data_IF_604378806199
#
_entry.id   IF_604378806199
#
_cell.length_a   1.000
_cell.length_b   1.000
_cell.length_c   1.000
_cell.angle_alpha   90.00
_cell.angle_beta   90.00
_cell.angle_gamma   90.00
#
_symmetry.space_group_name_H-M   'P 1'
#
loop_
_entity.id
_entity.type
_entity.pdbx_description
1 polymer ?
#
# COMPACT_ATOMS: atom_id res chain seq x y z
N UNK A 1 42.13 7.67 16.70
CA UNK A 1 41.35 7.54 15.95
C UNK A 1 40.20 6.57 15.61
N UNK A 2 38.83 6.73 16.37
CA UNK A 2 37.72 5.93 16.32
C UNK A 2 37.46 5.23 15.46
N UNK A 3 37.95 4.15 15.40
CA UNK A 3 37.55 2.94 13.79
C UNK A 3 35.68 3.15 13.71
N UNK A 4 35.49 3.78 12.96
CA UNK A 4 33.74 4.02 12.48
C UNK A 4 33.51 2.69 12.43
N UNK A 5 32.47 2.03 12.74
CA UNK A 5 31.97 0.27 13.07
C UNK A 5 31.61 0.27 11.60
N UNK A 6 32.16 -0.66 10.60
CA UNK A 6 32.33 -1.54 9.24
C UNK A 6 30.30 -1.86 9.47
N UNK A 7 30.05 -1.71 9.79
CA UNK A 7 28.27 -1.93 10.02
C UNK A 7 27.46 -1.08 9.30
N UNK A 8 27.52 0.32 9.81
CA UNK A 8 26.94 1.58 8.91
C UNK A 8 27.23 1.90 7.38
N UNK A 9 28.54 1.68 7.13
CA UNK A 9 29.11 1.33 6.06
C UNK A 9 28.24 0.71 5.18
N UNK A 10 27.69 -0.37 5.61
CA UNK A 10 27.26 -1.61 4.51
C UNK A 10 25.92 -1.99 4.58
N UNK A 11 24.92 -1.37 4.81
CA UNK A 11 23.58 -0.80 4.90
C UNK A 11 23.46 0.25 3.47
N UNK A 12 24.27 0.79 3.47
CA UNK A 12 24.33 1.71 2.55
C UNK A 12 25.03 1.16 1.04
N UNK A 13 25.95 0.01 1.58
CA UNK A 13 26.64 -0.64 0.13
C UNK A 13 25.47 -1.88 -0.32
N UNK A 14 24.64 -2.09 0.50
CA UNK A 14 23.50 -3.04 0.35
C UNK A 14 22.22 -2.30 -0.83
N UNK A 15 22.22 -1.16 -0.14
CA UNK A 15 21.45 -0.03 -1.05
C UNK A 15 21.98 0.34 -2.79
N UNK A 16 23.61 0.48 -2.58
CA UNK A 16 24.34 0.54 -3.79
C UNK A 16 24.55 -1.01 -4.33
N UNK A 17 24.40 -1.58 -4.01
CA UNK A 17 24.61 -2.52 -5.26
C UNK A 17 23.77 -3.60 -5.96
N UNK A 18 22.20 -2.57 -5.76
CA UNK A 18 20.96 -3.09 -6.46
C UNK A 18 20.63 -1.65 -7.96
N UNK A 19 21.61 -1.21 -7.29
CA UNK A 19 21.73 0.34 -8.60
C UNK A 19 22.04 -0.40 -10.31
N UNK A 20 22.53 -1.64 -10.65
CA UNK A 20 22.75 -2.28 -12.07
C UNK A 20 22.24 -3.63 -11.92
N UNK A 21 20.82 -3.40 -11.59
CA UNK A 21 20.25 -4.61 -12.83
C UNK A 21 18.92 -4.03 -13.48
N UNK A 22 19.27 -3.90 -15.23
CA UNK A 22 18.27 -3.84 -16.32
C UNK A 22 17.03 -4.13 -15.94
N UNK A 23 16.15 -3.35 -16.17
CA UNK A 23 15.03 -3.92 -17.45
C UNK A 23 14.47 -5.43 -16.90
N UNK A 24 12.94 -5.21 -16.88
CA UNK A 24 12.14 -6.62 -17.04
C UNK A 24 12.34 -7.99 -16.13
N UNK A 25 11.86 -7.69 -14.71
CA UNK A 25 12.25 -8.99 -14.30
C UNK A 25 10.76 -8.77 -13.47
N UNK A 26 9.60 -10.00 -14.08
CA UNK A 26 8.49 -9.87 -13.09
C UNK A 26 8.56 -9.92 -11.89
N UNK A 27 7.78 -9.34 -10.73
CA UNK A 27 8.47 -9.99 -9.33
C UNK A 27 7.37 -11.30 -9.48
N UNK A 28 8.34 -12.44 -8.72
CA UNK A 28 7.42 -13.59 -8.59
C UNK A 28 6.40 -13.36 -8.09
N UNK A 29 5.33 -14.29 -8.35
CA UNK A 29 4.09 -14.14 -7.92
C UNK A 29 4.61 -15.05 -5.91
N UNK A 30 3.79 -14.37 -5.41
CA UNK A 30 3.83 -14.69 -3.94
C UNK A 30 3.34 -16.04 -3.72
N UNK A 31 4.33 -17.05 -3.89
CA UNK A 31 4.38 -18.80 -3.46
C UNK A 31 2.85 -19.18 -2.61
N UNK A 32 2.45 -18.18 -1.89
CA UNK A 32 1.45 -18.55 -0.87
C UNK A 32 -0.04 -18.66 -1.07
N UNK A 33 -0.44 -19.40 -1.42
CA UNK A 33 -1.93 -19.30 -1.93
C UNK A 33 -2.84 -18.63 -0.98
N UNK A 34 -2.82 -18.14 0.11
CA UNK A 34 -3.54 -17.45 1.10
C UNK A 34 -3.34 -16.15 1.07
N UNK A 35 -2.29 -15.76 -0.12
CA UNK A 35 -1.44 -14.42 0.31
C UNK A 35 -1.89 -13.94 -1.48
N UNK A 36 -3.23 -12.67 -1.31
CA UNK A 36 -3.31 -12.70 -2.77
C UNK A 36 -3.10 -11.17 -2.98
N UNK A 37 -3.02 -10.54 -3.78
CA UNK A 37 -2.63 -9.47 -4.17
C UNK A 37 -3.44 -7.83 -3.60
N UNK A 38 -4.57 -8.30 -3.28
CA UNK A 38 -5.59 -7.72 -2.21
C UNK A 38 -5.13 -7.55 -0.74
N UNK A 39 -3.93 -8.41 -0.50
CA UNK A 39 -3.23 -7.84 1.02
C UNK A 39 -2.72 -7.02 1.55
N UNK A 40 -3.20 -6.21 2.26
CA UNK A 40 -2.44 -5.06 3.02
C UNK A 40 -1.50 -5.38 3.41
N UNK A 41 -0.72 -6.75 3.38
CA UNK A 41 0.24 -7.30 3.61
C UNK A 41 0.82 -7.98 2.62
N UNK A 42 0.29 -7.90 1.52
CA UNK A 42 0.61 -8.33 -0.14
C UNK A 42 2.51 -8.54 -0.01
N UNK A 43 2.73 -6.79 -0.59
CA UNK A 43 3.60 -6.15 -0.73
C UNK A 43 4.91 -6.68 0.46
N UNK A 44 4.69 -6.53 1.43
CA UNK A 44 5.63 -6.92 2.73
C UNK A 44 6.05 -8.05 2.45
N UNK A 45 4.89 -9.20 2.33
CA UNK A 45 5.36 -10.32 2.07
C UNK A 45 5.90 -11.23 1.24
N UNK A 46 5.44 -10.44 -0.26
CA UNK A 46 6.23 -10.96 -1.62
C UNK A 46 7.80 -10.09 -1.48
N UNK A 47 8.21 -8.71 -0.63
CA UNK A 47 9.48 -8.49 -0.48
C UNK A 47 10.04 -8.98 -0.15
N UNK A 48 9.53 -9.39 0.90
CA UNK A 48 10.42 -9.92 2.80
C UNK A 48 10.91 -12.02 1.99
N UNK A 49 9.87 -12.23 1.48
CA UNK A 49 9.32 -13.86 1.06
C UNK A 49 10.67 -13.68 -0.10
N UNK A 50 10.55 -12.33 -1.01
CA UNK A 50 12.16 -12.29 -2.10
C UNK A 50 13.58 -11.97 -1.61
N UNK A 51 13.80 -11.80 -0.37
CA UNK A 51 14.76 -11.50 0.79
C UNK A 51 15.08 -13.06 0.92
N UNK A 52 14.28 -14.20 1.14
CA UNK A 52 14.82 -15.09 1.89
C UNK A 52 14.19 -15.19 4.07
N UNK A 53 13.69 -13.57 4.35
CA UNK A 53 13.38 -13.28 5.36
C UNK A 53 11.90 -13.94 5.90
N UNK A 54 11.03 -14.48 4.96
CA UNK A 54 9.59 -14.97 5.45
C UNK A 54 9.60 -16.49 4.38
N UNK A 55 9.12 -17.42 5.55
CA UNK A 55 9.00 -18.75 4.76
C UNK A 55 7.54 -18.80 4.87
N UNK A 56 6.83 -19.95 4.36
CA UNK A 56 5.80 -20.28 4.68
C UNK A 56 5.85 -21.31 5.38
N UNK A 57 4.36 -21.93 5.57
CA UNK A 57 4.13 -23.11 6.64
C UNK A 57 4.12 -24.29 5.82
N UNK A 58 4.58 -25.39 6.28
CA UNK A 58 4.75 -26.98 5.15
C UNK A 58 3.39 -27.09 4.90
N UNK A 59 2.39 -26.27 4.94
CA UNK A 59 1.27 -26.90 3.87
C UNK A 59 0.99 -25.97 2.84
N UNK A 60 2.16 -25.14 2.44
CA UNK A 60 2.50 -24.07 1.74
C UNK A 60 1.76 -22.85 1.81
N UNK A 61 1.06 -22.17 3.07
CA UNK A 61 0.52 -21.45 3.10
C UNK A 61 1.36 -19.84 3.66
N UNK A 62 1.09 -18.70 4.24
CA UNK A 62 1.80 -17.62 4.75
C UNK A 62 1.29 -17.83 6.46
N UNK A 63 -0.16 -17.80 6.26
CA UNK A 63 -0.71 -18.06 7.82
C UNK A 63 -0.85 -16.65 8.40
N UNK A 64 -0.95 -15.52 7.35
CA UNK A 64 -1.72 -13.89 7.61
C UNK A 64 -1.84 -13.79 9.21
N UNK A 65 -2.97 -14.22 9.46
CA UNK A 65 -3.86 -13.82 10.67
C UNK A 65 -2.85 -14.50 11.97
N UNK A 66 -2.39 -15.68 11.89
CA UNK A 66 -1.96 -16.21 12.73
C UNK A 66 -0.75 -15.56 14.16
N UNK A 67 -0.80 -15.64 14.96
CA UNK A 67 -0.38 -15.13 16.44
C UNK A 67 1.13 -15.19 16.15
N UNK A 68 2.32 -14.26 16.22
CA UNK A 68 3.59 -14.67 16.01
C UNK A 68 4.25 -14.74 17.47
N UNK A 69 5.38 -15.56 17.39
CA UNK A 69 5.68 -16.00 18.74
C UNK A 69 7.68 -14.80 18.80
N UNK A 70 8.08 -14.35 19.46
CA UNK A 70 9.21 -13.21 19.97
C UNK A 70 10.11 -14.10 18.88
N UNK A 71 10.64 -15.59 19.45
CA UNK A 71 11.19 -16.58 18.00
C UNK A 71 11.43 -16.25 16.61
N UNK A 72 10.23 -16.00 16.26
CA UNK A 72 9.61 -15.94 14.69
C UNK A 72 10.58 -14.51 14.50
N UNK A 73 9.78 -13.31 15.24
CA UNK A 73 10.07 -12.01 15.25
C UNK A 73 11.28 -11.73 15.13
N UNK A 74 12.00 -12.28 15.85
CA UNK A 74 13.81 -11.79 16.02
C UNK A 74 14.15 -12.86 14.96
N UNK A 75 13.62 -13.94 14.37
CA UNK A 75 14.26 -14.44 13.27
C UNK A 75 14.47 -13.33 12.05
N UNK A 76 13.18 -13.21 11.97
CA UNK A 76 12.82 -11.94 10.68
C UNK A 76 13.64 -10.68 10.78
N UNK A 77 14.31 -10.26 12.12
CA UNK A 77 15.12 -8.62 12.56
C UNK A 77 16.12 -9.43 12.01
N UNK A 78 16.51 -10.43 12.51
CA UNK A 78 18.25 -10.55 12.68
C UNK A 78 18.23 -10.83 10.84
N UNK A 79 17.69 -11.76 10.03
CA UNK A 79 18.12 -11.53 8.30
C UNK A 79 17.89 -10.08 7.70
N UNK A 80 17.41 -9.47 8.33
CA UNK A 80 17.36 -8.31 7.82
C UNK A 80 18.33 -7.26 8.45
N UNK A 81 18.99 -6.91 9.24
CA UNK A 81 19.68 -6.20 10.32
C UNK A 81 21.03 -6.47 10.56
N UNK A 82 20.79 -8.09 10.98
CA UNK A 82 22.48 -8.63 11.20
C UNK A 82 22.38 -10.32 10.80
N UNK A 83 22.63 -10.31 9.34
CA UNK A 83 22.19 -11.71 8.72
C UNK A 83 23.79 -12.14 8.96
N UNK A 84 24.38 -12.19 9.47
CA UNK A 84 25.88 -12.74 9.36
C UNK A 84 26.20 -13.61 10.53
N UNK A 85 25.36 -12.47 11.72
CA UNK A 85 25.41 -12.80 12.83
C UNK A 85 24.57 -14.19 13.27
N UNK A 86 23.71 -14.53 12.15
CA UNK A 86 22.59 -15.32 12.83
C UNK A 86 22.77 -16.82 11.63
N UNK A 87 23.85 -16.65 11.09
CA UNK A 87 23.80 -18.57 10.20
C UNK A 87 24.02 -19.02 10.64
N UNK A 88 23.80 -20.41 10.34
CA UNK A 88 24.21 -21.56 10.39
C UNK A 88 23.41 -22.65 11.65
N UNK A 89 23.89 -23.16 12.59
CA UNK A 89 22.85 -24.42 13.40
C UNK A 89 23.30 -23.84 14.82
N UNK A 90 22.82 -24.24 15.95
CA UNK A 90 22.76 -24.03 17.00
C UNK A 90 22.48 -25.81 17.47
N UNK A 91 23.68 -26.62 17.86
CA UNK A 91 23.73 -27.94 17.92
C UNK A 91 23.38 -28.10 19.42
N UNK A 92 22.40 -28.44 19.80
CA UNK A 92 21.97 -29.11 21.10
C UNK A 92 21.34 -27.81 22.06
N UNK A 93 21.49 -26.76 21.19
CA UNK A 93 20.27 -25.92 21.52
C UNK A 93 18.89 -25.70 21.12
N UNK A 94 17.59 -25.07 21.11
CA UNK A 94 16.82 -24.80 20.72
C UNK A 94 16.85 -23.90 19.49
N UNK A 95 16.14 -23.97 18.43
CA UNK A 95 16.69 -23.34 17.35
C UNK A 95 16.45 -21.85 16.95
N UNK A 96 16.19 -21.17 18.12
CA UNK A 96 15.58 -19.71 18.00
C UNK A 96 17.02 -19.00 18.98
N UNK A 97 17.44 -19.56 19.53
CA UNK A 97 18.60 -19.16 20.71
C UNK A 97 19.27 -18.40 20.07
N UNK A 98 20.33 -18.75 18.56
CA UNK A 98 20.88 -18.20 18.32
C UNK A 98 20.70 -16.68 18.02
N UNK A 99 18.65 -16.39 17.65
CA UNK A 99 18.72 -15.19 17.45
C UNK A 99 18.59 -14.43 18.82
N UNK A 100 18.62 -14.87 19.63
CA UNK A 100 18.38 -14.46 20.69
C UNK A 100 19.66 -13.73 21.04
N UNK A 101 20.51 -14.93 21.62
CA UNK A 101 22.66 -14.55 21.32
C UNK A 101 22.38 -13.26 20.45
N UNK A 102 22.73 -13.19 19.47
CA UNK A 102 22.37 -12.07 18.41
C UNK A 102 22.13 -10.44 19.32
N UNK A 103 20.50 -10.97 18.99
CA UNK A 103 19.62 -9.80 19.90
C UNK A 103 20.32 -9.38 21.45
N UNK A 104 21.15 -10.04 22.09
CA UNK A 104 21.64 -9.71 22.98
C UNK A 104 22.88 -8.61 22.94
N UNK A 105 23.91 -9.39 21.92
CA UNK A 105 25.24 -8.60 21.44
C UNK A 105 24.50 -7.42 20.77
N UNK A 106 23.41 -7.53 20.33
CA UNK A 106 23.16 -5.50 19.87
C UNK A 106 22.14 -5.20 20.41
N UNK A 107 21.98 -5.63 22.71
CA UNK A 107 21.38 -4.61 23.63
C UNK A 107 20.14 -4.71 23.18
N UNK A 108 19.15 -5.93 22.61
CA UNK A 108 17.86 -5.42 21.92
C UNK A 108 16.75 -6.18 23.22
N UNK A 109 17.40 -6.84 23.94
CA UNK A 109 17.00 -8.07 25.04
C UNK A 109 16.88 -7.27 26.47
N UNK A 110 15.58 -7.49 26.81
CA UNK A 110 15.40 -6.81 28.47
C UNK A 110 14.68 -7.60 29.09
N UNK A 111 14.45 -7.87 30.65
CA UNK A 111 13.68 -9.04 31.07
C UNK A 111 12.22 -8.54 31.09
N UNK A 112 11.58 -7.67 30.73
CA UNK A 112 10.24 -7.22 30.81
C UNK A 112 9.58 -6.65 29.08
N UNK A 113 10.49 -6.96 28.02
CA UNK A 113 10.06 -6.93 26.81
C UNK A 113 10.08 -8.48 25.48
N UNK A 114 11.68 -8.43 26.18
CA UNK A 114 11.82 -9.62 25.22
C UNK A 114 13.38 -10.36 26.27
N UNK A 115 13.04 -11.97 26.83
CA UNK A 115 13.88 -12.58 27.67
C UNK A 115 14.06 -14.08 27.10
N UNK A 116 14.61 -14.80 27.94
CA UNK A 116 14.62 -16.46 26.90
C UNK A 116 13.80 -17.02 27.47
N UNK A 117 12.83 -16.63 28.69
CA UNK A 117 11.44 -17.08 29.08
C UNK A 117 10.47 -16.55 28.27
N UNK A 118 10.52 -15.83 27.49
CA UNK A 118 9.44 -15.25 26.99
C UNK A 118 9.75 -15.39 25.08
N UNK A 119 10.89 -16.05 24.87
CA UNK A 119 11.12 -16.44 23.53
C UNK A 119 10.76 -17.43 22.46
N UNK A 120 9.69 -17.96 23.23
CA UNK A 120 9.05 -19.05 22.63
C UNK A 120 7.26 -18.71 23.03
N UNK A 121 7.24 -17.67 23.30
CA UNK A 121 5.45 -17.44 23.52
C UNK A 121 5.28 -16.16 22.21
N UNK A 122 3.81 -15.91 22.41
CA UNK A 122 3.17 -15.00 21.58
C UNK A 122 3.97 -13.64 22.24
N UNK A 123 4.36 -12.27 20.70
CA UNK A 123 4.90 -11.57 21.48
C UNK A 123 3.64 -9.96 21.40
N UNK A 124 3.70 -9.50 22.32
CA UNK A 124 2.73 -8.16 21.66
C UNK A 124 3.06 -7.20 21.71
N UNK A 125 2.44 -5.96 20.90
CA UNK A 125 2.81 -4.41 20.52
C UNK A 125 3.75 -4.15 21.34
N UNK A 126 4.10 -3.92 22.69
CA UNK A 126 4.33 -3.11 23.68
C UNK A 126 5.50 -3.76 23.56
N UNK A 127 6.53 -5.15 23.58
CA UNK A 127 7.47 -5.67 23.80
C UNK A 127 7.76 -5.34 22.19
N UNK A 128 7.32 -5.27 21.35
CA UNK A 128 7.74 -4.97 20.01
C UNK A 128 8.33 -3.15 19.88
N UNK A 129 7.50 -2.50 20.42
CA UNK A 129 7.67 -1.24 20.59
C UNK A 129 8.94 -1.01 20.69
N UNK A 130 9.24 -1.88 22.24
CA UNK A 130 11.00 -1.50 22.51
C UNK A 130 11.59 -2.13 21.95
N UNK A 131 11.67 -2.98 21.45
CA UNK A 131 12.44 -4.10 20.40
C UNK A 131 12.69 -2.89 18.63
N UNK A 132 11.75 -2.36 18.81
CA UNK A 132 11.76 -1.60 17.20
C UNK A 132 12.69 -0.05 17.96
N UNK A 133 12.54 0.45 19.29
CA UNK A 133 13.32 1.44 20.29
C UNK A 133 14.79 1.10 20.29
N UNK A 134 15.10 -0.06 20.55
CA UNK A 134 16.08 -0.32 20.65
C UNK A 134 17.08 -0.62 19.24
N UNK A 135 16.47 -1.22 18.09
CA UNK A 135 16.79 -1.65 17.00
C UNK A 135 17.17 -0.19 16.65
N UNK A 136 16.31 0.97 16.61
CA UNK A 136 16.81 2.31 16.07
C UNK A 136 17.87 2.92 16.95
N UNK A 137 18.08 2.80 18.67
CA UNK A 137 19.29 3.22 19.11
C UNK A 137 20.41 2.30 18.32
N UNK A 138 20.44 1.57 18.28
CA UNK A 138 21.51 0.43 18.92
C UNK A 138 22.10 -0.04 17.34
N UNK A 139 21.49 -0.45 16.40
CA UNK A 139 21.69 -0.68 15.12
C UNK A 139 21.55 0.33 14.05
N UNK A 140 20.25 0.69 13.74
CA UNK A 140 19.84 1.86 13.10
C UNK A 140 20.89 2.97 13.04
N UNK A 141 20.82 3.38 14.37
CA UNK A 141 21.53 4.67 15.08
C UNK A 141 20.89 5.83 14.63
N UNK A 142 19.33 5.60 13.94
CA UNK A 142 18.43 6.99 13.99
C UNK A 142 17.93 7.65 14.89
N UNK A 143 17.89 8.69 15.34
CA UNK A 143 17.77 9.41 16.07
C UNK A 143 16.35 9.80 15.89
N UNK A 144 15.41 9.26 16.42
CA UNK A 144 14.07 9.52 16.37
C UNK A 144 13.27 11.18 17.10
N UNK A 145 13.08 12.25 16.51
CA UNK A 145 12.28 13.35 17.34
C UNK A 145 10.77 12.91 17.49
N UNK A 146 10.67 12.69 18.75
CA UNK A 146 9.33 12.92 19.52
C UNK A 146 8.70 13.20 19.64
N UNK A 147 7.39 14.09 18.42
CA UNK A 147 6.99 15.26 18.89
C UNK A 147 6.03 15.39 19.85
N UNK A 148 5.28 16.70 20.49
CA UNK A 148 5.50 17.42 21.71
C UNK A 148 3.56 16.63 21.78
N UNK A 149 2.93 16.70 20.66
CA UNK A 149 1.62 16.27 20.33
C UNK A 149 1.65 14.67 20.29
N UNK A 150 2.89 13.90 20.49
CA UNK A 150 2.41 12.48 20.03
C UNK A 150 1.58 11.62 20.83
N UNK A 151 0.82 11.97 22.29
CA UNK A 151 -0.07 11.53 23.03
C UNK A 151 -1.22 11.46 22.32
N UNK A 152 -1.86 12.93 21.17
CA UNK A 152 -2.94 13.21 21.19
C UNK A 152 -3.00 12.07 19.66
N UNK A 153 -2.28 11.25 19.07
CA UNK A 153 -2.41 10.58 17.74
C UNK A 153 -2.72 9.30 18.14
N UNK A 154 -2.76 9.01 19.87
CA UNK A 154 -3.01 7.25 20.33
C UNK A 154 -4.19 7.27 21.05
N UNK A 155 -5.41 6.36 20.31
CA UNK A 155 -6.65 7.00 21.66
C UNK A 155 -6.81 6.21 22.44
N UNK A 156 -5.17 5.34 23.15
CA UNK A 156 -5.62 4.52 24.22
C UNK A 156 -4.54 4.95 24.90
N UNK A 157 -4.14 6.10 24.87
CA UNK A 157 -2.29 6.71 25.24
C UNK A 157 -2.44 6.91 26.78
N UNK A 158 -3.19 6.63 27.90
CA UNK A 158 -3.59 6.91 28.91
C UNK A 158 -3.21 5.82 29.60
N UNK A 159 -3.99 4.73 28.77
CA UNK A 159 -3.38 3.08 29.21
C UNK A 159 -2.48 3.24 29.11
N UNK A 160 -1.31 3.12 28.28
CA UNK A 160 0.09 3.08 28.17
C UNK A 160 0.89 2.93 29.23
N UNK A 161 1.36 1.70 29.86
CA UNK A 161 2.29 1.58 31.38
C UNK A 161 3.29 2.48 30.75
N UNK A 162 3.90 2.90 32.06
CA UNK A 162 4.89 4.18 32.07
C UNK A 162 6.20 3.41 31.51
N UNK A 163 6.84 2.43 31.31
CA UNK A 163 7.78 1.71 31.07
C UNK A 163 7.88 1.62 29.47
N UNK A 164 6.66 1.59 28.99
CA UNK A 164 6.56 1.05 27.47
C UNK A 164 6.15 2.63 26.50
N UNK A 165 6.42 3.53 27.19
CA UNK A 165 5.73 5.04 27.25
C UNK A 165 6.85 5.59 26.00
N UNK A 166 7.82 5.71 25.99
CA UNK A 166 9.02 6.24 25.34
C UNK A 166 9.03 5.36 24.10
N UNK A 167 8.77 3.85 24.41
CA UNK A 167 9.26 3.38 23.38
C UNK A 167 8.05 3.24 22.22
N UNK A 168 6.68 3.24 22.73
CA UNK A 168 5.54 3.43 21.91
C UNK A 168 5.86 4.65 21.41
N UNK A 169 6.06 5.69 21.45
CA UNK A 169 5.62 7.18 21.20
C UNK A 169 7.35 7.16 20.03
N UNK A 170 7.90 6.41 20.14
CA UNK A 170 9.13 6.39 19.69
C UNK A 170 8.47 5.31 18.13
N UNK A 171 8.13 4.43 18.44
CA UNK A 171 7.69 3.21 17.70
C UNK A 171 6.59 4.24 16.32
N UNK A 172 5.67 5.14 16.87
CA UNK A 172 4.74 6.02 16.21
C UNK A 172 5.43 7.20 15.65
N UNK A 173 6.39 7.79 16.44
CA UNK A 173 7.23 8.98 15.39
C UNK A 173 8.01 8.46 14.55
N UNK A 174 8.49 7.35 14.32
CA UNK A 174 9.17 6.82 13.40
C UNK A 174 8.65 6.31 11.93
N UNK A 175 6.99 5.90 12.88
CA UNK A 175 5.83 5.44 11.38
C UNK A 175 6.12 4.53 11.15
N UNK A 176 7.13 3.60 12.03
CA UNK A 176 6.99 2.20 12.15
C UNK A 176 5.83 1.16 12.50
N UNK A 177 5.13 1.52 13.65
CA UNK A 177 4.10 0.95 13.85
C UNK A 177 3.16 2.18 14.43
N UNK A 178 2.00 1.95 13.59
CA UNK A 178 0.42 2.52 14.22
C UNK A 178 -0.04 2.51 14.44
N UNK A 179 -1.58 3.02 15.20
CA UNK A 179 -2.82 2.39 15.75
C UNK A 179 -3.72 1.46 15.03
N UNK A 180 -4.50 0.66 15.65
CA UNK A 180 -5.62 0.18 14.53
C UNK A 180 -6.65 1.15 13.88
N UNK A 181 -7.49 0.54 13.32
CA UNK A 181 -9.07 1.61 12.99
C UNK A 181 -9.45 1.98 13.60
N UNK A 182 -9.56 1.67 15.12
CA UNK A 182 -10.63 2.51 16.18
C UNK A 182 -9.20 3.77 16.75
N UNK A 183 -8.17 4.16 16.40
CA UNK A 183 -7.35 4.81 16.98
C UNK A 183 -6.57 4.79 18.31
N UNK A 184 -6.66 2.88 18.55
CA UNK A 184 -6.29 2.63 19.96
C UNK A 184 -4.88 2.31 19.21
N UNK A 185 -3.82 1.71 20.01
CA UNK A 185 -2.60 1.41 20.12
C UNK A 185 -2.66 -0.37 20.18
N UNK A 186 -3.15 -0.46 21.26
CA UNK A 186 -3.54 -2.48 21.84
C UNK A 186 -2.24 -2.64 22.27
N UNK A 187 -1.98 -1.91 23.09
CA UNK A 187 -0.01 -2.60 23.35
C UNK A 187 -0.12 -3.92 23.52
N UNK A 188 -1.33 -4.81 24.41
CA UNK A 188 -1.14 -6.32 24.95
C UNK A 188 -1.53 -7.17 23.42
N UNK A 189 -1.97 -6.72 22.65
CA UNK A 189 -2.65 -7.47 21.82
C UNK A 189 -1.19 -7.78 20.96
N UNK A 190 -1.43 -9.44 20.70
CA UNK A 190 -0.44 -10.07 20.06
C UNK A 190 -0.08 -9.69 18.70
N UNK A 191 1.09 -9.77 18.00
CA UNK A 191 1.17 -9.52 16.64
C UNK A 191 0.68 -11.46 15.65
N UNK A 192 0.31 -10.43 15.11
CA UNK A 192 -0.05 -11.69 13.54
C UNK A 192 0.90 -11.18 12.52
N UNK A 193 1.14 -12.88 11.78
CA UNK A 193 2.34 -12.91 10.83
C UNK A 193 2.32 -11.86 9.92
N UNK A 194 1.42 -11.35 9.33
CA UNK A 194 0.84 -9.96 8.20
C UNK A 194 1.65 -9.04 9.03
N UNK A 195 1.56 -8.66 10.34
CA UNK A 195 1.88 -7.17 10.89
C UNK A 195 3.30 -7.51 11.14
N UNK A 196 3.91 -8.21 11.72
CA UNK A 196 5.21 -8.44 12.19
C UNK A 196 5.70 -8.22 10.63
N UNK A 197 5.46 -9.18 9.24
CA UNK A 197 6.13 -8.32 7.59
C UNK A 197 5.80 -6.83 7.76
N UNK A 198 4.82 -6.22 7.56
CA UNK A 198 5.10 -4.78 7.46
C UNK A 198 6.18 -4.20 8.44
N UNK A 199 5.83 -4.47 9.77
CA UNK A 199 6.84 -4.18 10.50
C UNK A 199 8.35 -4.04 10.36
N UNK A 200 8.86 -5.11 9.80
CA UNK A 200 10.00 -5.42 9.89
C UNK A 200 10.21 -4.92 8.29
N UNK A 201 9.19 -4.67 7.35
CA UNK A 201 9.76 -4.05 5.71
C UNK A 201 10.00 -2.46 6.36
N UNK A 202 8.99 -1.61 7.37
CA UNK A 202 9.04 -1.03 7.38
C UNK A 202 10.22 -0.17 7.85
N UNK A 203 11.11 -1.17 9.03
CA UNK A 203 12.08 -0.93 9.52
C UNK A 203 13.11 -0.57 8.63
N UNK A 204 13.28 -1.16 7.61
CA UNK A 204 14.29 -1.72 6.59
C UNK A 204 14.19 -0.59 5.32
N UNK A 205 13.09 0.05 5.16
CA UNK A 205 12.43 0.59 4.16
C UNK A 205 11.99 2.11 4.95
N UNK A 206 12.67 3.33 5.16
CA UNK A 206 12.31 4.35 5.82
C UNK A 206 10.87 5.27 5.20
N UNK A 207 11.08 4.70 3.79
CA UNK A 207 10.19 5.59 2.54
C UNK A 207 9.17 4.57 2.40
N UNK A 208 8.88 3.55 3.52
CA UNK A 208 7.43 2.78 3.64
C UNK A 208 6.52 3.42 5.21
N UNK A 209 7.11 4.30 5.65
CA UNK A 209 7.37 4.45 7.49
C UNK A 209 5.85 5.29 7.36
N UNK A 210 4.60 5.44 8.01
CA UNK A 210 3.46 6.58 7.69
C UNK A 210 4.31 7.45 8.52
N UNK A 211 3.72 8.76 8.07
CA UNK A 211 4.16 9.85 8.75
C UNK A 211 2.95 10.41 9.73
N UNK A 212 3.32 10.68 11.07
CA UNK A 212 1.75 10.59 11.77
C UNK A 212 1.11 11.93 11.66
N UNK A 213 -0.59 11.58 11.35
CA UNK A 213 -1.38 12.50 10.83
C UNK A 213 -2.47 12.31 12.03
N UNK A 214 -2.93 13.18 12.27
CA UNK A 214 -4.08 13.09 13.23
C UNK A 214 -4.99 12.50 12.55
N UNK A 215 -5.94 11.84 13.18
CA UNK A 215 -7.06 11.45 12.66
C UNK A 215 -8.16 11.88 11.92
N UNK A 216 -7.84 11.81 10.41
CA UNK A 216 -8.65 12.96 9.37
C UNK A 216 -9.61 12.74 9.76
N UNK A 217 -10.74 13.58 10.13
CA UNK A 217 -12.15 13.67 9.24
C UNK A 217 -12.60 12.93 8.63
N UNK A 218 -13.89 12.01 9.09
CA UNK A 218 -13.96 11.34 8.42
C UNK A 218 -14.54 12.17 7.04
N UNK A 219 -14.35 11.47 6.15
CA UNK A 219 -14.57 11.60 4.27
C UNK A 219 -16.14 11.97 4.55
N UNK A 220 -16.17 13.84 3.86
CA UNK A 220 -17.71 13.79 3.64
C UNK A 220 -18.27 13.23 3.21
N UNK A 221 -19.46 13.00 4.02
CA UNK A 221 -20.32 11.98 3.44
C UNK A 221 -21.27 12.61 2.58
N UNK A 222 -21.39 11.70 1.92
CA UNK A 222 -22.56 11.78 0.40
C UNK A 222 -23.22 13.31 0.32
N UNK A 223 -22.87 14.44 -0.31
CA UNK A 223 -23.69 15.51 -0.58
C UNK A 223 -25.65 15.08 -1.41
N UNK A 224 -26.61 15.48 -0.80
CA UNK A 224 -27.90 15.69 -1.06
C UNK A 224 -28.43 14.34 -0.86
N UNK A 225 -28.72 13.26 -0.95
CA UNK A 225 -29.29 12.18 -0.31
C UNK A 225 -30.13 11.72 -1.96
N UNK A 226 -29.24 11.75 -2.73
CA UNK A 226 -29.27 10.97 -4.30
C UNK A 226 -28.54 9.84 -4.35
N UNK A 227 -27.82 9.15 -4.07
CA UNK A 227 -26.61 8.11 -4.05
C UNK A 227 -27.52 6.88 -4.94
N UNK A 228 -27.11 6.53 -5.89
CA UNK A 228 -27.98 5.24 -6.29
C UNK A 228 -26.88 4.10 -5.37
N UNK A 229 -28.10 2.90 -5.80
CA UNK A 229 -27.61 2.09 -5.00
C UNK A 229 -26.55 0.77 -5.80
N UNK A 230 -26.42 -0.06 -5.32
CA UNK A 230 -24.91 -0.84 -6.37
C UNK A 230 -25.51 -1.26 -7.71
N UNK A 231 -26.48 -1.82 -8.00
CA UNK A 231 -27.70 -1.83 -9.07
C UNK A 231 -27.16 -1.24 -10.19
N UNK A 232 -27.12 -0.31 -9.92
CA UNK A 232 -27.23 1.07 -10.97
C UNK A 232 -25.97 0.79 -11.69
N UNK A 233 -25.06 0.13 -11.30
CA UNK A 233 -23.82 -0.67 -12.25
C UNK A 233 -24.03 -2.02 -12.76
N UNK A 234 -24.90 -2.33 -12.70
CA UNK A 234 -25.30 -3.52 -13.10
C UNK A 234 -25.23 -3.81 -14.89
N UNK A 235 -25.11 -2.55 -15.37
CA UNK A 235 -25.21 -2.77 -17.03
C UNK A 235 -24.25 -1.81 -17.38
N UNK A 236 -22.91 -1.30 -16.31
CA UNK A 236 -21.90 -0.91 -16.68
C UNK A 236 -20.46 -1.62 -16.75
N UNK A 237 -19.64 -1.28 -17.42
CA UNK A 237 -18.31 -1.42 -17.46
C UNK A 237 -17.15 -0.52 -16.98
N UNK A 238 -15.96 -1.18 -16.57
CA UNK A 238 -14.79 -0.18 -16.50
C UNK A 238 -13.82 -0.94 -16.57
N UNK A 239 -13.09 0.14 -17.76
CA UNK A 239 -11.79 -0.13 -18.00
C UNK A 239 -10.65 0.91 -17.58
N UNK A 240 -9.79 0.21 -16.86
CA UNK A 240 -8.09 0.96 -16.75
C UNK A 240 -7.67 -0.03 -15.91
N UNK A 241 -6.08 0.33 -15.38
CA UNK A 241 -5.25 -0.07 -14.91
C UNK A 241 -5.23 -0.45 -13.60
N UNK A 242 -4.30 -0.45 -12.57
CA UNK A 242 -3.85 -0.82 -11.04
C UNK A 242 -4.99 0.09 -10.19
N UNK A 243 -5.28 1.24 -10.60
CA UNK A 243 -6.34 1.41 -9.24
C UNK A 243 -7.75 0.89 -10.00
N UNK A 244 -7.78 1.05 -11.10
CA UNK A 244 -9.68 0.64 -11.78
C UNK A 244 -9.51 -1.15 -11.01
N UNK A 245 -8.36 -2.24 -11.07
CA UNK A 245 -8.38 -3.18 -10.10
C UNK A 245 -8.35 -2.86 -9.02
N UNK A 246 -8.07 -2.47 -8.16
CA UNK A 246 -7.95 -1.89 -6.79
C UNK A 246 -9.57 -1.72 -6.22
N UNK A 247 -10.37 -1.14 -7.21
CA UNK A 247 -11.63 -0.75 -7.20
C UNK A 247 -12.38 -1.97 -7.29
N UNK A 248 -11.72 -2.71 -8.44
CA UNK A 248 -12.65 -4.37 -8.80
C UNK A 248 -13.02 -4.96 -7.18
N UNK A 249 -11.85 -4.91 -6.63
CA UNK A 249 -11.53 -6.10 -5.84
C UNK A 249 -12.02 -5.24 -4.25
N UNK A 250 -12.10 -4.13 -3.98
CA UNK A 250 -12.59 -3.40 -2.59
C UNK A 250 -13.66 -2.44 -2.53
N UNK A 251 -13.77 -2.06 -3.45
CA UNK A 251 -14.99 -0.77 -3.52
C UNK A 251 -16.16 -1.22 -3.13
N UNK A 252 -16.47 -2.98 -2.96
CA UNK A 252 -18.41 -3.21 -2.54
C UNK A 252 -18.54 -2.76 -3.53
N UNK A 253 -18.81 -2.52 -4.82
CA UNK A 253 -19.18 -2.49 -5.96
C UNK A 253 -19.33 -3.99 -6.74
N UNK A 254 -20.66 -5.12 -6.22
CA UNK A 254 -20.41 -6.22 -7.12
C UNK A 254 -21.13 -6.62 -8.44
N UNK A 255 -22.03 -5.39 -9.00
CA UNK A 255 -22.52 -5.29 -9.86
C UNK A 255 -22.13 -5.54 -11.47
N UNK A 256 -20.88 -4.51 -11.50
CA UNK A 256 -20.40 -3.63 -12.45
C UNK A 256 -19.55 -5.11 -13.05
N UNK A 257 -19.02 -4.75 -14.26
CA UNK A 257 -17.81 -5.73 -14.91
C UNK A 257 -16.84 -4.81 -15.09
N UNK A 258 -15.32 -5.20 -14.50
CA UNK A 258 -14.11 -4.77 -14.47
C UNK A 258 -13.42 -5.16 -15.82
N UNK A 259 -12.96 -4.66 -16.25
CA UNK A 259 -11.55 -5.00 -17.27
C UNK A 259 -10.48 -4.26 -16.56
N UNK A 260 -9.30 -4.71 -16.30
CA UNK A 260 -7.89 -3.73 -15.61
C UNK A 260 -7.01 -4.71 -16.11
N UNK A 261 -5.65 -3.80 -16.32
CA UNK A 261 -4.12 -4.45 -16.40
C UNK A 261 -3.31 -3.77 -15.79
N UNK A 262 -2.92 -4.50 -15.50
CA UNK A 262 -2.00 -3.48 -13.96
C UNK A 262 -0.30 -2.83 -15.26
N UNK A 263 -0.91 -1.76 -14.91
CA UNK A 263 0.60 -0.55 -15.44
C UNK A 263 -0.33 -0.47 -17.08
N UNK A 264 -1.44 -0.25 -17.42
CA UNK A 264 -2.21 -0.21 -18.74
C UNK A 264 -2.00 1.48 -18.68
N UNK A 265 -1.71 2.07 -19.43
CA UNK A 265 -2.24 3.28 -19.77
C UNK A 265 -3.36 3.02 -21.64
N UNK A 266 -3.18 4.32 -21.56
CA UNK A 266 -4.15 4.96 -22.85
C UNK A 266 -3.31 4.91 -24.42
N UNK A 267 -2.27 4.51 -24.16
CA UNK A 267 -1.55 4.27 -25.15
C UNK A 267 -1.75 2.71 -25.38
N UNK A 268 -1.87 2.09 -24.88
CA UNK A 268 -1.97 0.42 -24.93
C UNK A 268 -3.77 0.12 -24.58
N UNK A 269 -4.40 0.95 -23.86
CA UNK A 269 -5.67 0.59 -23.70
C UNK A 269 -6.37 0.16 -24.75
N UNK A 270 -6.19 0.04 -26.24
CA UNK A 270 -7.21 -0.82 -27.49
C UNK A 270 -6.27 -2.00 -27.96
N UNK A 271 -4.98 -1.78 -26.90
CA UNK A 271 -4.37 -3.26 -27.54
C UNK A 271 -3.96 -4.29 -26.38
N UNK A 272 -3.47 -4.13 -25.22
CA UNK A 272 -3.93 -5.18 -23.93
C UNK A 272 -4.83 -5.93 -23.61
N UNK A 273 -4.78 -7.12 -23.36
CA UNK A 273 -5.78 -7.92 -22.99
C UNK A 273 -5.71 -7.94 -21.41
N UNK A 274 -7.18 -7.77 -21.04
CA UNK A 274 -6.96 -7.13 -19.83
C UNK A 274 -7.89 -8.49 -18.99
N UNK A 275 -7.73 -8.40 -17.47
CA UNK A 275 -8.23 -9.40 -17.00
C UNK A 275 -9.64 -8.98 -16.52
N UNK A 276 -10.61 -10.27 -16.14
CA UNK A 276 -12.11 -9.59 -15.99
C UNK A 276 -11.97 -10.44 -15.04
N UNK A 277 -12.82 -9.12 -13.84
CA UNK A 277 -13.65 -9.82 -12.56
C UNK A 277 -14.40 -11.18 -13.03
N UNK A 278 -14.76 -11.22 -14.30
CA UNK A 278 -16.13 -12.36 -14.79
C UNK A 278 -15.39 -12.55 -15.79
N UNK A 279 -15.03 -14.16 -15.59
CA UNK A 279 -14.84 -15.08 -16.28
C UNK A 279 -13.27 -14.44 -17.33
N UNK A 280 -13.51 -15.41 -18.86
CA UNK A 280 -11.77 -14.89 -18.88
C UNK A 280 -11.43 -13.65 -19.60
N UNK A 281 -10.34 -13.21 -19.54
CA UNK A 281 -9.87 -11.90 -19.82
C UNK A 281 -10.39 -11.68 -21.17
N UNK A 282 -10.47 -10.13 -21.70
CA UNK A 282 -10.33 -9.49 -23.18
C UNK A 282 -9.91 -8.54 -23.49
N UNK A 283 -9.36 -8.24 -24.51
CA UNK A 283 -9.39 -6.95 -25.62
C UNK A 283 -10.68 -5.67 -25.09
N UNK A 284 -9.94 -4.76 -25.48
CA UNK A 284 -11.54 -3.70 -25.05
C UNK A 284 -12.27 -3.77 -26.59
N UNK A 285 -11.77 -3.96 -27.69
CA UNK A 285 -13.09 -4.71 -28.49
C UNK A 285 -13.52 -6.24 -28.26
N UNK A 286 -13.17 -6.69 -27.89
CA UNK A 286 -13.58 -8.30 -27.29
C UNK A 286 -14.72 -7.98 -26.48
N UNK A 287 -14.32 -7.01 -25.60
CA UNK A 287 -15.20 -6.82 -24.29
C UNK A 287 -16.58 -6.45 -24.58
N UNK A 288 -15.83 -4.94 -25.62
CA UNK A 288 -16.87 -4.03 -25.90
C UNK A 288 -18.34 -4.86 -27.02
N UNK A 289 -17.75 -5.52 -28.08
CA UNK A 289 -18.66 -6.59 -29.21
C UNK A 289 -19.27 -7.90 -28.18
N UNK A 290 -19.13 -8.07 -27.49
CA UNK A 290 -19.41 -9.50 -26.33
C UNK A 290 -20.62 -8.82 -25.89
N UNK A 291 -20.95 -8.04 -25.53
CA UNK A 291 -21.89 -7.51 -24.81
C UNK A 291 -22.12 -5.91 -24.67
N UNK A 292 -23.52 -5.89 -24.66
CA UNK A 292 -24.11 -4.33 -24.46
C UNK A 292 -24.27 -3.80 -23.41
N UNK A 293 -23.29 -2.65 -23.16
CA UNK A 293 -23.61 -1.82 -21.72
C UNK A 293 -24.20 -1.19 -21.97
N UNK A 294 -24.90 0.25 -20.98
CA UNK A 294 -25.44 1.22 -21.37
C UNK A 294 -24.23 2.06 -20.14
N UNK A 295 -23.38 1.77 -19.69
CA UNK A 295 -22.50 2.89 -19.37
C UNK A 295 -21.30 1.89 -19.10
N UNK A 296 -19.73 3.08 -19.72
CA UNK A 296 -18.23 2.53 -20.19
C UNK A 296 -17.75 3.52 -19.08
N UNK A 297 -17.09 3.30 -17.98
CA UNK A 297 -15.88 3.93 -17.07
C UNK A 297 -14.81 3.86 -17.37
N UNK A 298 -14.42 4.74 -17.77
CA UNK A 298 -12.57 5.33 -17.91
C UNK A 298 -11.56 5.35 -16.89
N UNK A 299 -10.41 4.71 -16.96
CA UNK A 299 -9.82 5.45 -16.05
C UNK A 299 -8.45 5.24 -16.34
N UNK A 300 -7.63 6.39 -17.00
CA UNK A 300 -6.07 6.22 -17.57
C UNK A 300 -5.83 7.57 -17.12
N UNK A 301 -4.29 7.39 -17.19
CA UNK A 301 -3.15 8.93 -16.67
C UNK A 301 -2.64 8.83 -15.89
N UNK A 302 -2.38 7.91 -14.71
CA UNK A 302 -1.27 7.97 -13.31
C UNK A 302 -0.04 7.50 -14.45
N UNK A 303 -0.47 6.64 -15.25
CA UNK A 303 0.95 5.89 -16.00
C UNK A 303 1.45 6.82 -17.08
N UNK A 304 0.82 7.97 -17.43
CA UNK A 304 0.94 8.66 -18.51
C UNK A 304 1.52 10.18 -18.17
N UNK A 305 1.87 10.41 -16.63
CA UNK A 305 1.81 12.04 -15.69
C UNK A 305 3.36 12.43 -16.26
N UNK A 306 4.65 11.72 -16.72
CA UNK A 306 5.70 11.73 -17.40
C UNK A 306 5.49 11.91 -18.60
N UNK A 307 4.50 12.07 -19.07
CA UNK A 307 4.57 12.24 -21.14
C UNK A 307 3.87 13.51 -21.63
N UNK A 308 3.93 14.36 -22.34
CA UNK A 308 3.45 15.28 -22.85
C UNK A 308 1.84 15.17 -22.71
N UNK A 309 1.14 16.49 -22.31
CA UNK A 309 -0.21 16.26 -22.73
C UNK A 309 -1.51 15.76 -23.35
N UNK A 310 -0.38 16.49 -24.53
CA UNK A 310 -0.99 16.83 -25.82
C UNK A 310 -1.23 14.95 -26.66
N UNK A 311 -0.33 14.61 -26.13
CA UNK A 311 -0.20 13.18 -26.48
C UNK A 311 -1.25 12.06 -25.67
N UNK A 312 -1.21 12.14 -24.58
CA UNK A 312 -2.22 11.90 -24.22
C UNK A 312 -3.34 11.94 -23.96
N UNK A 313 -4.14 12.94 -24.45
CA UNK A 313 -4.88 13.99 -24.93
C UNK A 313 -5.59 12.65 -26.49
N UNK A 314 -4.62 12.96 -27.51
CA UNK A 314 -4.74 12.77 -28.47
C UNK A 314 -5.47 11.15 -28.48
N UNK A 315 -4.44 10.21 -27.59
CA UNK A 315 -4.96 8.64 -27.63
C UNK A 315 -6.51 8.35 -26.75
N UNK A 316 -6.60 9.16 -25.77
CA UNK A 316 -7.77 9.46 -25.36
C UNK A 316 -8.49 9.62 -25.98
N UNK A 317 -8.63 10.23 -26.97
CA UNK A 317 -9.66 10.79 -27.55
C UNK A 317 -10.28 9.76 -28.90
N UNK A 318 -9.09 8.88 -28.92
CA UNK A 318 -8.92 8.04 -29.98
C UNK A 318 -9.67 6.97 -29.32
N UNK A 319 -9.35 6.45 -27.81
CA UNK A 319 -10.21 5.60 -27.37
C UNK A 319 -11.63 5.88 -26.71
N UNK A 320 -12.04 6.97 -26.75
CA UNK A 320 -13.62 7.55 -26.56
C UNK A 320 -14.06 7.09 -28.08
N UNK A 321 -13.28 7.57 -29.23
CA UNK A 321 -14.02 7.20 -30.26
C UNK A 321 -14.19 6.10 -30.55
N UNK A 322 -13.35 5.17 -30.16
CA UNK A 322 -13.25 3.68 -30.29
C UNK A 322 -14.85 2.96 -29.76
N UNK A 323 -14.66 3.40 -28.28
CA UNK A 323 -15.42 3.10 -27.66
C UNK A 323 -16.99 3.41 -27.92
N UNK A 324 -17.15 4.16 -28.11
CA UNK A 324 -18.26 5.08 -28.96
C UNK A 324 -18.97 4.64 -30.23
N UNK A 325 -18.07 3.70 -31.35
CA UNK A 325 -17.55 2.87 -32.24
C UNK A 325 -18.61 1.75 -32.07
N UNK A 326 -18.01 1.14 -30.82
CA UNK A 326 -18.13 -0.19 -30.40
C UNK A 326 -19.66 -0.02 -29.52
N UNK A 327 -20.34 1.00 -28.59
CA UNK A 327 -21.26 0.80 -28.06
C UNK A 327 -21.71 2.01 -27.98
N UNK A 328 -22.41 2.34 -29.12
CA UNK A 328 -22.94 3.53 -29.50
C UNK A 328 -24.52 4.19 -28.80
N UNK A 329 -24.88 3.26 -27.98
CA UNK A 329 -26.10 3.75 -26.90
C UNK A 329 -24.98 3.97 -25.78
N UNK A 330 -23.85 3.83 -25.15
CA UNK A 330 -23.68 4.20 -23.92
C UNK A 330 -23.48 5.19 -23.57
N UNK A 331 -23.57 5.30 -22.52
CA UNK A 331 -22.89 7.00 -21.84
C UNK A 331 -21.76 6.66 -21.23
N UNK A 332 -20.76 7.49 -21.75
CA UNK A 332 -19.16 7.19 -21.23
C UNK A 332 -18.72 8.48 -20.16
N UNK A 333 -18.17 7.36 -19.43
CA UNK A 333 -17.77 8.05 -18.40
C UNK A 333 -16.45 8.06 -17.90
N UNK A 334 -15.93 9.33 -17.85
CA UNK A 334 -14.09 9.46 -17.81
C UNK A 334 -14.14 9.86 -16.75
N UNK A 335 -13.46 9.08 -15.55
CA UNK A 335 -12.87 9.43 -14.11
C UNK A 335 -11.51 10.03 -14.44
N UNK A 336 -11.38 11.26 -13.64
CA UNK A 336 -9.82 12.13 -13.80
C UNK A 336 -9.02 11.08 -12.90
N UNK A 337 -7.45 11.92 -13.00
CA UNK A 337 -6.75 10.97 -12.87
C UNK A 337 -6.92 11.13 -11.22
N UNK A 338 -6.53 10.53 -9.93
CA UNK A 338 -6.54 10.19 -8.53
C UNK A 338 -5.01 11.12 -8.27
N UNK A 339 -5.22 12.06 -6.93
CA UNK A 339 -3.95 12.88 -6.42
C UNK A 339 -2.86 11.49 -6.13
N UNK A 340 -1.62 12.52 -5.96
CA UNK A 340 -0.74 11.41 -5.29
C UNK A 340 -0.44 12.09 -3.88
N UNK A 341 0.12 11.22 -3.27
CA UNK A 341 0.50 11.73 -1.81
C UNK A 341 1.87 12.71 -1.93
N UNK A 342 2.12 13.70 -1.10
CA UNK A 342 3.03 14.80 -0.83
C UNK A 342 4.16 14.52 -0.90
N UNK A 343 4.54 12.78 -0.12
CA UNK A 343 5.74 12.22 -0.42
C UNK A 343 6.40 11.15 -1.48
N UNK A 344 4.88 11.27 -2.00
CA UNK A 344 5.40 10.53 -3.22
C UNK A 344 5.71 11.76 -4.64
N UNK A 345 5.14 12.93 -4.62
CA UNK A 345 5.33 14.08 -5.31
C UNK A 345 7.13 14.56 -5.19
N UNK A 346 7.39 14.49 -3.73
CA UNK A 346 8.45 14.90 -3.38
C UNK A 346 9.81 14.02 -3.57
N UNK A 347 9.46 12.70 -4.13
CA UNK A 347 10.42 11.75 -4.63
C UNK A 347 10.44 11.62 -6.16
N UNK A 348 9.63 12.29 -6.77
CA UNK A 348 9.31 12.28 -8.90
C UNK A 348 9.62 13.10 -9.23
N UNK A 349 10.12 13.43 -10.14
CA UNK A 349 9.96 14.61 -11.28
C UNK A 349 8.77 14.51 -12.39
N UNK A 350 7.48 13.84 -12.14
CA UNK A 350 6.55 12.95 -13.15
C UNK A 350 5.07 12.70 -12.13
N UNK A 351 5.59 11.82 -11.01
CA UNK A 351 4.08 11.87 -10.39
C UNK A 351 3.67 12.73 -9.45
N UNK A 352 3.94 14.38 -9.77
CA UNK A 352 3.47 15.15 -9.22
C UNK A 352 1.81 15.83 -8.80
N UNK A 353 1.35 16.51 -7.89
CA UNK A 353 0.07 16.71 -8.10
C UNK A 353 -0.11 17.99 -9.23
N UNK A 354 0.50 18.44 -9.81
CA UNK A 354 1.19 19.53 -10.85
C UNK A 354 0.70 18.99 -12.04
N UNK A 355 1.17 17.95 -12.49
CA UNK A 355 0.94 16.75 -13.31
C UNK A 355 -0.57 16.53 -13.69
N UNK A 356 -0.83 15.86 -12.63
CA UNK A 356 -2.18 15.26 -12.29
C UNK A 356 -3.05 16.26 -12.71
N UNK A 357 -3.45 17.68 -11.91
CA UNK A 357 -4.10 18.57 -12.22
C UNK A 357 -4.00 19.26 -13.51
N UNK A 358 -2.61 19.06 -14.71
CA UNK A 358 -2.45 18.87 -15.62
C UNK A 358 -3.47 18.62 -16.62
N UNK A 359 -3.28 17.15 -16.31
CA UNK A 359 -3.78 16.33 -16.95
C UNK A 359 -5.36 16.19 -17.00
N UNK A 360 -6.08 16.35 -15.67
CA UNK A 360 -7.17 16.56 -15.51
C UNK A 360 -8.10 17.32 -16.37
N UNK A 361 -7.60 18.49 -15.79
CA UNK A 361 -7.52 20.00 -16.59
C UNK A 361 -7.81 19.78 -18.08
N UNK A 362 -6.54 18.83 -18.83
CA UNK A 362 -6.93 18.92 -20.13
C UNK A 362 -8.24 17.56 -20.44
N UNK A 363 -8.26 16.85 -20.00
CA UNK A 363 -9.15 15.74 -19.65
C UNK A 363 -10.69 16.40 -19.86
N UNK A 364 -10.78 17.28 -18.92
CA UNK A 364 -12.35 17.95 -18.74
C UNK A 364 -12.35 18.76 -19.94
N UNK A 365 -11.56 19.33 -20.88
CA UNK A 365 -11.71 20.04 -22.04
C UNK A 365 -12.56 18.87 -22.98
N UNK A 366 -11.29 17.50 -22.97
CA UNK A 366 -11.88 16.49 -24.13
C UNK A 366 -13.02 15.87 -23.60
N UNK A 367 -13.26 15.79 -22.45
CA UNK A 367 -14.71 15.80 -22.04
C UNK A 367 -15.85 16.07 -22.67
N UNK A 368 -15.93 17.03 -22.91
CA UNK A 368 -16.73 18.21 -22.98
C UNK A 368 -16.74 18.21 -24.41
N UNK A 369 -15.77 18.58 -25.31
CA UNK A 369 -15.68 18.36 -27.08
C UNK A 369 -16.51 16.72 -27.34
N UNK A 370 -15.99 15.77 -26.34
CA UNK A 370 -16.34 14.79 -26.75
C UNK A 370 -18.06 14.52 -26.24
N UNK A 371 -18.67 14.82 -25.79
CA UNK A 371 -19.78 14.80 -25.08
C UNK A 371 -19.71 13.51 -24.40
N UNK A 372 -18.94 13.18 -23.41
CA UNK A 372 -18.71 12.26 -22.28
C UNK A 372 -19.34 13.07 -21.02
N UNK A 373 -19.40 12.15 -20.05
CA UNK A 373 -19.55 12.82 -18.57
C UNK A 373 -18.52 12.57 -17.83
N UNK A 374 -18.20 13.49 -17.05
CA UNK A 374 -17.03 13.61 -15.96
C UNK A 374 -17.03 13.33 -14.53
N UNK A 375 -16.55 12.38 -14.47
CA UNK A 375 -16.43 12.07 -12.87
C UNK A 375 -15.38 12.52 -12.32
N UNK A 376 -15.07 13.64 -11.52
CA UNK A 376 -13.96 14.35 -10.34
C UNK A 376 -13.84 13.49 -9.48
N UNK A 377 -13.45 12.03 -9.68
CA UNK A 377 -12.69 11.28 -8.42
C UNK A 377 -11.40 11.74 -7.46
N UNK A 378 -10.84 12.42 -8.49
CA UNK A 378 -9.97 13.21 -7.83
C UNK A 378 -10.46 13.67 -6.63
N UNK A 379 -10.98 15.17 -6.62
CA UNK A 379 -11.66 15.80 -5.76
C UNK A 379 -12.09 14.71 -4.49
N UNK A 380 -12.49 13.47 -4.54
CA UNK A 380 -13.35 12.77 -3.62
C UNK A 380 -11.67 11.84 -2.78
N UNK A 381 -10.67 12.09 -3.33
CA UNK A 381 -9.85 11.62 -2.72
C UNK A 381 -8.26 12.34 -2.85
N UNK A 382 -8.54 13.63 -2.41
CA UNK A 382 -7.52 14.93 -2.47
C UNK A 382 -8.60 15.16 -0.83
N UNK A 383 -6.65 15.39 -0.04
CA UNK A 383 -7.17 16.23 1.65
C UNK A 383 -7.14 17.78 1.29
N UNK A 384 -6.94 18.04 2.26
CA UNK A 384 -7.40 20.00 2.95
C UNK A 384 -6.21 20.52 2.06
N UNK A 385 -4.80 19.47 1.41
CA UNK A 385 -3.20 20.05 1.11
C UNK A 385 -3.19 19.87 -0.48
N UNK A 386 -4.79 19.39 -0.73
CA UNK A 386 -4.52 19.25 -2.43
C UNK A 386 -4.04 17.89 -3.03
N UNK A 387 -3.18 16.77 -1.72
CA UNK A 387 -2.13 15.95 -2.04
C UNK A 387 -3.38 14.82 -1.84
N UNK A 388 -3.20 13.30 -1.99
CA UNK A 388 -4.13 12.27 -1.49
C UNK A 388 -3.06 12.19 -0.24
N UNK A 389 -4.13 11.90 0.61
CA UNK A 389 -3.63 12.05 2.43
C UNK A 389 -2.60 10.27 2.38
N UNK A 390 -1.20 10.43 3.59
CA UNK A 390 -0.73 10.21 3.30
C UNK A 390 -1.31 8.18 3.76
N UNK A 391 -1.96 8.54 5.08
CA UNK A 391 -2.86 7.28 5.50
C UNK A 391 -3.65 6.41 4.83
N UNK A 392 -4.24 6.83 3.54
CA UNK A 392 -4.85 6.57 2.26
C UNK A 392 -4.26 5.29 1.33
N UNK A 393 -2.72 5.85 1.54
CA UNK A 393 -2.24 4.86 0.10
C UNK A 393 -1.00 4.63 1.31
N UNK A 394 0.41 3.16 0.22
CA UNK A 394 0.75 2.55 0.95
C UNK A 394 2.16 2.85 0.02
N UNK A 395 2.09 3.72 -1.44
CA UNK A 395 3.19 3.87 -2.15
C UNK A 395 2.93 5.04 -2.27
N UNK A 396 2.23 5.95 -2.06
CA UNK A 396 1.30 7.69 -2.45
C UNK A 396 1.37 7.55 -3.87
N UNK A 397 0.66 6.32 -5.35
CA UNK A 397 -0.68 6.29 -5.17
C UNK A 397 -1.60 5.29 -5.55
N UNK A 398 -1.58 4.19 -4.90
CA UNK A 398 -2.40 3.04 -4.72
C UNK A 398 -2.90 3.34 -3.43
N UNK A 399 -4.64 3.16 -3.29
CA UNK A 399 -5.19 3.28 -2.17
C UNK A 399 -4.77 1.85 -1.51
N UNK A 400 -5.12 2.14 0.23
CA UNK A 400 -5.05 1.35 0.61
C UNK A 400 -6.87 1.09 0.83
N UNK A 401 -7.44 -0.25 1.17
CA UNK A 401 -8.36 -1.27 0.74
C UNK A 401 -9.74 -0.78 1.02
N UNK A 402 -9.30 -0.05 2.64
CA UNK A 402 -10.45 0.82 2.91
C UNK A 402 -11.61 1.84 1.88
N UNK A 403 -10.68 2.70 1.60
CA UNK A 403 -10.37 3.81 0.73
C UNK A 403 -11.13 3.66 -0.28
N UNK A 404 -11.14 2.41 -1.17
CA UNK A 404 -11.70 2.33 -2.69
C UNK A 404 -13.20 2.53 -2.19
N UNK A 405 -14.10 2.24 -0.78
CA UNK A 405 -15.39 1.95 -0.51
C UNK A 405 -15.49 3.98 -0.43
N UNK A 406 -14.91 4.62 -0.29
CA UNK A 406 -14.75 6.35 -0.71
C UNK A 406 -15.22 6.69 -1.85
N UNK A 407 -14.35 5.92 -3.00
CA UNK A 407 -14.29 6.20 -3.97
C UNK A 407 -15.91 5.26 -4.92
N UNK A 408 -16.18 3.95 -4.10
CA UNK A 408 -17.09 3.77 -4.96
C UNK A 408 -18.63 4.53 -4.13
N UNK A 409 -18.72 5.18 -3.18
CA UNK A 409 -19.76 5.94 -2.72
C UNK A 409 -20.22 7.30 -3.64
N UNK A 410 -18.65 8.06 -3.57
CA UNK A 410 -17.85 9.39 -4.91
C UNK A 410 -19.10 9.02 -5.79
N UNK A 411 -18.93 7.79 -6.43
CA UNK A 411 -19.29 6.90 -8.01
C UNK A 411 -20.97 6.59 -8.07
N UNK A 412 -21.19 6.36 -6.64
CA UNK A 412 -22.66 6.03 -6.41
C UNK A 412 -23.36 7.50 -6.33
N UNK A 413 -22.94 8.75 -6.20
CA UNK A 413 -23.54 9.84 -6.01
C UNK A 413 -23.10 10.82 -6.87
N UNK A 414 -22.38 10.46 -7.71
CA UNK A 414 -22.31 11.45 -9.24
C UNK A 414 -22.47 10.08 -10.47
N UNK A 415 -23.55 10.04 -10.86
CA UNK A 415 -24.00 9.21 -11.71
C UNK A 415 -24.93 10.36 -13.12
N UNK A 416 -25.32 11.55 -12.28
CA UNK A 416 -25.48 12.52 -13.63
C UNK A 416 -24.63 13.12 -14.86
N UNK A 417 -25.28 12.84 -15.56
CA UNK A 417 -24.80 14.08 -17.32
C UNK A 417 -25.75 15.22 -17.30
#
# INVERSE_FOLDING_TARGET
MKKCSTTALRIAALLMAISVLSAAGAQAAVPFPDVVETDWYYYAVSYLQGMGVINGRDDGTFGAEETLEASHFLKMLGCVLYPEEIEGSSPGRKWADRFYDAAVAHGITDAYSLSMDTLYTSIDRYSVSVIIKKCLDNILKEEITIPEDISDHIGDDGAIPEKYREAVYAAYASGIINGYDDGAFHGEQTLTRAQAAQIILKMIRPSMRLKQSKPSPEPPGPSDGSAVMDDWFSDAVFFGDSLTHGLSLYSGLTTPRYYHYTGASVFSASSVTYSSNRGSGATLSQALTGTAYKKVYLLFGINELGSAVDKYINYYSELIDKVRQLQPGADIYIQTVLPVSAQKEASSTYFTNRNVNRFNEALEELVKNKQCILVDVNSAMKGSDGCLPASWTWDGVHLNSKYYAVWADYLKSHTGG
#
